data_IF_854757096150
#
_entry.id   IF_854757096150
#
_cell.length_a   1.000
_cell.length_b   1.000
_cell.length_c   1.000
_cell.angle_alpha   90.00
_cell.angle_beta   90.00
_cell.angle_gamma   90.00
#
_symmetry.space_group_name_H-M   'P 1'
#
loop_
_entity.id
_entity.type
_entity.pdbx_description
1 polymer ?
#
# COMPACT_ATOMS: atom_id res chain seq x y z
N UNK A 1 -9.71 -12.51 16.24
CA UNK A 1 -8.57 -12.61 16.35
C UNK A 1 -8.16 -11.80 14.63
N UNK A 2 -7.55 -11.22 14.67
CA UNK A 2 -7.00 -10.17 13.58
C UNK A 2 -6.00 -11.18 12.63
N UNK A 3 -5.98 -10.99 11.45
CA UNK A 3 -5.21 -11.91 10.33
C UNK A 3 -3.66 -12.75 11.09
N UNK A 4 -3.16 -13.37 10.54
CA UNK A 4 -2.17 -14.13 10.80
C UNK A 4 -1.76 -14.94 12.44
N UNK A 5 -3.00 -15.27 12.87
CA UNK A 5 -3.00 -16.04 14.42
C UNK A 5 -1.99 -17.19 14.22
N UNK A 6 -0.68 -17.02 14.45
CA UNK A 6 0.20 -18.08 14.60
C UNK A 6 1.02 -18.23 13.53
N UNK A 7 0.71 -17.94 12.05
CA UNK A 7 1.31 -18.11 10.46
C UNK A 7 2.68 -17.91 10.41
N UNK A 8 3.45 -18.44 10.62
CA UNK A 8 4.93 -18.28 10.29
C UNK A 8 4.86 -18.14 8.53
N UNK A 9 5.48 -17.25 7.97
CA UNK A 9 5.86 -16.73 6.55
C UNK A 9 7.15 -17.81 5.95
N UNK A 10 6.81 -18.58 5.28
CA UNK A 10 8.53 -19.51 5.21
C UNK A 10 9.46 -19.05 4.48
N UNK A 11 9.40 -17.82 4.21
CA UNK A 11 10.41 -17.25 3.54
C UNK A 11 10.64 -15.61 3.99
N UNK A 12 9.86 -15.09 5.47
CA UNK A 12 9.76 -13.86 5.58
C UNK A 12 9.59 -14.36 7.41
N UNK A 13 11.49 -14.30 8.16
CA UNK A 13 11.14 -13.75 9.26
C UNK A 13 11.12 -12.56 9.48
N UNK A 14 10.77 -12.35 11.47
CA UNK A 14 11.34 -10.49 11.92
C UNK A 14 12.16 -9.92 11.51
N UNK A 15 13.81 -10.84 10.83
CA UNK A 15 14.56 -10.56 10.74
C UNK A 15 14.83 -10.03 9.41
N UNK A 16 14.16 -10.21 8.62
CA UNK A 16 13.80 -9.50 7.19
C UNK A 16 13.30 -8.26 7.30
N UNK A 17 12.92 -8.14 8.54
CA UNK A 17 12.45 -6.11 9.51
C UNK A 17 13.00 -5.77 9.78
N UNK A 18 14.53 -6.26 9.65
CA UNK A 18 15.55 -4.84 10.40
C UNK A 18 15.64 -4.09 9.56
N UNK A 19 15.37 -3.76 8.26
CA UNK A 19 15.98 -2.58 7.41
C UNK A 19 14.45 -2.24 7.06
N UNK A 20 13.81 -1.74 7.61
CA UNK A 20 12.29 -1.61 7.31
C UNK A 20 12.59 0.03 6.25
N UNK A 21 13.78 0.73 6.55
CA UNK A 21 13.88 1.38 5.37
C UNK A 21 13.33 0.86 3.73
N UNK A 22 14.83 0.01 3.52
CA UNK A 22 14.47 -0.88 2.31
C UNK A 22 13.45 -2.35 1.50
N UNK A 23 12.72 -2.64 2.90
CA UNK A 23 11.42 -2.71 3.01
C UNK A 23 10.28 -1.98 2.15
N UNK A 24 10.64 -0.89 2.98
CA UNK A 24 9.16 0.35 2.56
C UNK A 24 9.97 0.77 0.97
N UNK A 25 11.16 0.78 0.37
CA UNK A 25 11.21 0.89 -1.12
C UNK A 25 10.49 0.06 -1.90
N UNK A 26 9.47 0.60 -2.64
CA UNK A 26 8.75 -0.15 -3.56
C UNK A 26 7.83 -1.24 -3.53
N UNK A 27 7.39 -1.23 -1.76
CA UNK A 27 6.44 -2.51 -1.40
C UNK A 27 5.22 -1.36 -0.89
N UNK A 28 5.16 -0.44 -0.32
CA UNK A 28 4.24 0.21 0.77
C UNK A 28 4.14 1.58 -0.49
N UNK A 29 2.61 1.88 -0.92
CA UNK A 29 1.93 3.67 -1.18
C UNK A 29 1.37 4.04 0.22
N UNK A 30 2.72 5.17 0.82
CA UNK A 30 2.50 5.86 1.81
C UNK A 30 2.45 7.14 1.62
N UNK A 31 1.70 7.90 2.32
CA UNK A 31 1.59 9.59 2.17
C UNK A 31 0.16 9.76 1.39
N UNK A 32 0.32 11.00 1.33
CA UNK A 32 -1.00 12.22 0.66
C UNK A 32 -1.13 11.82 -0.65
N UNK A 33 -2.38 12.08 -1.45
CA UNK A 33 -2.59 11.90 -3.16
C UNK A 33 -1.49 12.30 -4.13
N UNK A 34 -1.13 13.64 -3.63
CA UNK A 34 0.26 14.29 -4.15
C UNK A 34 1.69 13.70 -4.35
N UNK A 35 1.51 12.59 -2.83
CA UNK A 35 2.89 11.77 -3.13
C UNK A 35 2.53 10.28 -3.80
N UNK A 36 1.22 9.69 -3.54
CA UNK A 36 1.38 8.42 -4.71
C UNK A 36 1.03 8.59 -5.46
N UNK A 37 0.43 9.38 -6.43
CA UNK A 37 0.22 9.61 -7.60
C UNK A 37 1.38 9.43 -8.34
N UNK A 38 2.41 10.13 -8.44
CA UNK A 38 3.93 9.67 -8.77
C UNK A 38 4.19 8.49 -8.43
N UNK A 39 3.90 7.64 -7.89
CA UNK A 39 4.94 6.36 -7.81
C UNK A 39 3.64 5.54 -7.95
N UNK A 40 2.87 5.78 -8.52
CA UNK A 40 1.59 4.75 -9.12
C UNK A 40 1.70 5.25 -10.90
N UNK A 41 2.75 6.03 -11.16
CA UNK A 41 2.82 6.50 -12.27
C UNK A 41 3.82 5.56 -12.79
N UNK A 42 5.18 5.53 -12.01
CA UNK A 42 6.24 4.92 -12.29
C UNK A 42 5.64 3.81 -12.43
N UNK A 43 5.09 2.73 -12.01
CA UNK A 43 4.31 1.22 -12.43
C UNK A 43 3.76 1.65 -14.15
N UNK A 44 2.97 2.24 -14.01
CA UNK A 44 2.58 2.77 -15.37
C UNK A 44 2.96 2.56 -16.11
N UNK A 45 3.75 3.49 -16.38
CA UNK A 45 5.62 3.57 -17.24
C UNK A 45 6.33 3.08 -17.47
N UNK A 46 6.75 2.44 -16.54
CA UNK A 46 7.42 0.47 -16.53
C UNK A 46 7.18 -0.12 -16.84
N UNK A 47 5.80 -0.79 -16.42
CA UNK A 47 5.17 -2.29 -16.67
C UNK A 47 4.17 -2.21 -17.60
N UNK A 48 3.02 -0.72 -17.64
CA UNK A 48 1.89 -0.84 -18.14
C UNK A 48 0.99 -1.22 -17.82
N UNK A 49 1.10 -0.65 -16.25
CA UNK A 49 0.42 -1.45 -15.50
C UNK A 49 -1.40 -0.72 -15.79
N UNK A 50 -2.39 -1.72 -15.44
CA UNK A 50 -3.57 -1.25 -16.02
C UNK A 50 -4.60 -1.07 -14.59
N UNK A 51 -4.20 -2.01 -13.80
CA UNK A 51 -4.75 -2.57 -12.58
C UNK A 51 -3.93 -2.15 -11.35
N UNK A 52 -4.84 -1.62 -10.16
CA UNK A 52 -3.84 -2.05 -9.10
C UNK A 52 -4.63 -2.89 -7.69
N UNK A 53 -4.36 -3.72 -7.17
CA UNK A 53 -5.23 -3.66 -6.17
C UNK A 53 -4.36 -3.60 -4.85
N UNK A 54 -4.96 -2.74 -3.89
CA UNK A 54 -4.43 -2.12 -2.88
C UNK A 54 -5.05 -2.85 -1.02
N UNK A 55 -4.28 -3.11 -0.62
CA UNK A 55 -4.74 -3.52 0.70
C UNK A 55 -4.54 -2.46 1.85
N UNK A 56 -5.65 -1.19 2.08
CA UNK A 56 -5.62 -0.56 2.98
C UNK A 56 -5.62 -0.58 4.16
N UNK A 57 -5.81 -1.74 4.65
CA UNK A 57 -6.27 -2.14 6.01
C UNK A 57 -4.69 -2.37 7.00
N UNK A 58 -4.46 -2.03 8.00
CA UNK A 58 -3.14 -2.64 9.00
C UNK A 58 -4.07 -2.90 10.54
N UNK A 59 -3.25 -4.21 10.82
CA UNK A 59 -3.85 -4.53 12.16
C UNK A 59 -3.94 -3.45 13.56
N UNK A 60 -5.47 -3.07 14.13
CA UNK A 60 -4.84 -2.34 14.97
C UNK A 60 -5.56 -0.73 14.23
N UNK A 61 -6.16 -0.89 13.08
CA UNK A 61 -5.87 1.24 12.56
C UNK A 61 -7.49 0.86 12.37
N UNK A 62 -7.69 1.99 13.09
CA UNK A 62 -9.17 2.89 13.20
C UNK A 62 -10.00 3.20 12.27
N UNK A 63 -11.05 1.93 11.91
CA UNK A 63 -12.15 2.15 10.69
C UNK A 63 -11.84 3.10 9.69
N UNK A 64 -11.97 4.12 10.40
CA UNK A 64 -12.44 5.67 9.86
C UNK A 64 -10.91 5.96 9.12
N UNK A 65 -9.60 5.98 9.52
CA UNK A 65 -8.70 5.65 8.45
C UNK A 65 -8.52 5.16 7.28
N UNK A 66 -9.36 4.00 7.19
CA UNK A 66 -9.27 2.97 6.30
C UNK A 66 -10.42 3.73 5.27
N UNK A 67 -11.66 4.22 5.69
CA UNK A 67 -12.62 4.81 4.98
C UNK A 67 -12.37 5.90 4.36
N UNK A 68 -11.36 7.00 4.88
CA UNK A 68 -10.66 8.34 4.74
C UNK A 68 -10.05 7.72 3.11
N UNK A 69 -9.02 6.27 3.76
CA UNK A 69 -8.17 6.17 2.26
C UNK A 69 -9.06 5.70 0.86
N UNK A 70 -10.06 5.24 1.57
CA UNK A 70 -11.31 5.23 0.14
C UNK A 70 -11.36 6.10 -0.60
N UNK A 71 -11.68 6.73 0.35
CA UNK A 71 -12.67 8.88 -0.13
C UNK A 71 -11.42 9.17 -0.72
N UNK A 72 -10.15 9.27 -0.87
CA UNK A 72 -9.24 9.28 -1.20
C UNK A 72 -8.55 9.18 -2.92
N UNK A 73 -8.48 7.84 -2.34
CA UNK A 73 -8.52 6.90 -3.61
C UNK A 73 -9.15 7.15 -4.82
N UNK A 74 -10.62 7.20 -4.56
CA UNK A 74 -11.75 6.87 -5.19
C UNK A 74 -11.76 8.83 -6.03
N UNK A 75 -11.31 9.97 -4.97
CA UNK A 75 -12.14 11.39 -5.33
C UNK A 75 -10.37 12.03 -6.21
N UNK A 76 -9.37 11.40 -5.57
CA UNK A 76 -7.85 12.51 -5.70
C UNK A 76 -6.90 11.58 -6.34
N UNK A 77 -6.92 10.29 -5.84
CA UNK A 77 -5.80 9.18 -6.73
C UNK A 77 -6.39 8.63 -8.47
N UNK A 78 -7.52 8.36 -8.02
CA UNK A 78 -8.19 7.38 -9.77
C UNK A 78 -8.33 8.39 -10.84
N UNK A 79 -8.36 9.97 -10.60
CA UNK A 79 -9.11 10.77 -11.54
C UNK A 79 -7.41 11.08 -12.47
N UNK A 80 -6.18 10.86 -11.61
CA UNK A 80 -5.10 11.21 -12.30
C UNK A 80 -4.62 10.01 -13.60
N UNK A 81 -5.24 9.24 -13.23
CA UNK A 81 -4.86 8.04 -14.50
C UNK A 81 -6.09 7.74 -15.53
N UNK A 82 -7.19 8.42 -15.77
CA UNK A 82 -8.02 8.28 -16.45
C UNK A 82 -7.38 8.43 -18.54
#
# INVERSE_FOLDING_TARGET
REYAGGWRHPFIDASIATDLDRLMADRFLIGGPDQVIPKIRTFVEAYGMTHLICRTFFPGMPHAHIMRTLDLLAREVMPAFK
#
